data_IF_826641830851
#
_entry.id   IF_826641830851
#
_cell.length_a   1.000
_cell.length_b   1.000
_cell.length_c   1.000
_cell.angle_alpha   90.00
_cell.angle_beta   90.00
_cell.angle_gamma   90.00
#
_symmetry.space_group_name_H-M   'P 1'
#
loop_
_entity.id
_entity.type
_entity.pdbx_description
1 polymer ?
#
# COMPACT_ATOMS: atom_id res chain seq x y z
N UNK A 1 9.71 -19.60 19.94
CA UNK A 1 9.17 -18.39 21.21
C UNK A 1 10.62 -17.49 20.41
N UNK A 2 10.10 -16.38 19.26
CA UNK A 2 11.02 -15.60 19.01
C UNK A 2 10.92 -14.15 19.89
N UNK A 3 11.89 -13.69 20.66
CA UNK A 3 11.50 -12.60 21.08
C UNK A 3 12.40 -11.20 20.28
N UNK A 4 11.30 -10.24 19.57
CA UNK A 4 11.66 -9.32 19.50
C UNK A 4 12.33 -8.08 20.53
N UNK A 5 12.83 -7.22 19.98
CA UNK A 5 13.71 -6.20 20.89
C UNK A 5 12.99 -4.91 20.67
N UNK A 6 12.83 -4.16 22.12
CA UNK A 6 11.62 -3.36 22.30
C UNK A 6 12.10 -2.42 21.83
N UNK A 7 12.62 -1.94 20.71
CA UNK A 7 12.48 -0.27 19.57
C UNK A 7 11.42 -0.74 19.00
N UNK A 8 10.68 -1.53 18.74
CA UNK A 8 9.39 -1.80 18.20
C UNK A 8 8.09 -1.22 19.26
N UNK A 9 8.24 -0.63 19.71
CA UNK A 9 7.20 0.04 20.99
C UNK A 9 6.74 1.63 20.17
N UNK A 10 6.79 1.98 19.14
CA UNK A 10 5.71 2.92 18.21
C UNK A 10 4.74 2.89 18.97
N UNK A 11 4.04 3.53 19.81
CA UNK A 11 2.47 3.50 19.83
C UNK A 11 1.38 3.18 19.07
N UNK A 12 1.14 2.00 18.49
CA UNK A 12 0.19 1.68 17.62
C UNK A 12 -1.17 1.91 18.68
N UNK A 13 -1.51 3.25 18.18
CA UNK A 13 -2.77 3.71 18.18
C UNK A 13 -3.73 2.62 17.55
N UNK A 14 -4.28 1.57 17.98
CA UNK A 14 -5.14 0.73 17.77
C UNK A 14 -6.15 1.50 17.22
N UNK A 15 -6.38 1.79 15.86
CA UNK A 15 -7.69 2.25 15.63
C UNK A 15 -8.33 1.17 15.59
N UNK A 16 -9.74 1.79 16.17
CA UNK A 16 -10.78 0.74 16.62
C UNK A 16 -11.38 0.51 15.41
N UNK A 17 -11.99 -0.99 14.84
CA UNK A 17 -12.31 -1.63 13.74
C UNK A 17 -12.52 -0.13 12.80
N UNK A 18 -12.02 -0.24 11.56
CA UNK A 18 -12.80 0.85 10.52
C UNK A 18 -13.83 -0.45 9.80
N UNK A 19 -14.93 0.69 9.59
CA UNK A 19 -16.35 0.25 9.24
C UNK A 19 -16.16 -0.34 7.86
N UNK A 20 -16.27 -1.47 7.45
CA UNK A 20 -16.46 -1.89 6.19
C UNK A 20 -16.24 -0.83 4.97
N UNK A 21 -17.20 0.06 4.98
CA UNK A 21 -16.90 1.14 4.15
C UNK A 21 -15.80 2.18 3.83
N UNK A 22 -15.50 2.32 5.34
CA UNK A 22 -14.35 2.98 5.35
C UNK A 22 -12.85 2.65 4.43
N UNK A 23 -13.06 0.81 5.11
CA UNK A 23 -11.64 0.13 4.38
C UNK A 23 -12.32 0.06 2.98
N UNK A 24 -13.02 0.19 2.15
CA UNK A 24 -14.00 -0.06 0.31
C UNK A 24 -13.11 1.38 -0.18
N UNK A 25 -13.82 2.81 0.97
CA UNK A 25 -13.25 3.71 0.45
C UNK A 25 -11.63 3.71 -0.18
N UNK A 26 -10.67 3.14 0.49
CA UNK A 26 -9.15 3.48 0.02
C UNK A 26 -9.21 2.30 -1.05
N UNK A 27 -9.80 2.11 -1.57
CA UNK A 27 -9.54 0.73 -2.77
C UNK A 27 -9.92 1.83 -4.42
N UNK A 28 -9.30 1.77 -5.24
CA UNK A 28 -10.41 2.48 -6.33
C UNK A 28 -10.92 1.15 -7.37
N UNK A 29 -12.17 0.47 -6.52
CA UNK A 29 -13.05 -0.29 -7.41
C UNK A 29 -13.96 -0.22 -7.60
N UNK A 30 -14.73 -0.21 -8.52
CA UNK A 30 -15.77 0.36 -8.94
C UNK A 30 -17.33 0.21 -8.22
N UNK A 31 -17.96 1.35 -7.84
CA UNK A 31 -18.90 1.37 -7.12
C UNK A 31 -20.16 0.57 -7.05
N UNK A 32 -20.77 -0.07 -6.17
CA UNK A 32 -21.74 -1.36 -6.15
C UNK A 32 -21.41 -2.73 -6.76
N UNK A 33 -20.00 -2.64 -7.56
CA UNK A 33 -19.23 -4.04 -7.59
C UNK A 33 -18.60 -5.28 -6.70
N UNK A 34 -19.46 -5.84 -6.36
CA UNK A 34 -18.34 -6.65 -5.50
C UNK A 34 -17.08 -7.97 -6.10
N UNK A 35 -16.13 -7.58 -5.78
CA UNK A 35 -15.04 -8.32 -6.14
C UNK A 35 -14.39 -9.28 -5.58
N UNK A 36 -14.80 -10.56 -6.00
CA UNK A 36 -14.86 -11.60 -5.44
C UNK A 36 -13.64 -12.24 -5.04
N UNK A 37 -12.77 -11.83 -6.38
CA UNK A 37 -11.76 -13.15 -6.50
C UNK A 37 -10.88 -11.65 -6.68
N UNK A 38 -10.07 -11.61 -5.39
CA UNK A 38 -8.82 -10.75 -4.91
C UNK A 38 -7.80 -11.50 -5.18
N UNK A 39 -7.80 -12.78 -5.25
CA UNK A 39 -6.60 -13.46 -5.41
C UNK A 39 -6.17 -13.15 -6.46
N UNK A 40 -6.86 -13.60 -7.89
CA UNK A 40 -6.37 -13.73 -9.08
C UNK A 40 -5.22 -12.28 -9.29
N UNK A 41 -6.20 -11.41 -9.79
CA UNK A 41 -5.32 -10.17 -10.29
C UNK A 41 -5.13 -8.88 -9.06
N UNK A 42 -5.57 -9.27 -8.44
CA UNK A 42 -5.91 -8.02 -7.30
C UNK A 42 -6.30 -6.29 -7.21
N UNK A 43 -6.02 -5.49 -6.41
CA UNK A 43 -6.40 -4.48 -6.49
C UNK A 43 -5.42 -3.73 -5.14
N UNK A 44 -4.73 -2.92 -5.62
CA UNK A 44 -3.51 -2.05 -4.77
C UNK A 44 -4.66 -0.99 -4.13
N UNK A 45 -4.63 -0.52 -2.82
CA UNK A 45 -5.09 0.94 -2.14
C UNK A 45 -4.54 2.41 -3.20
N UNK A 46 -5.28 3.40 -2.89
CA UNK A 46 -4.52 4.64 -3.44
C UNK A 46 -3.47 4.77 -2.96
N UNK A 47 -3.35 4.55 -1.86
CA UNK A 47 -1.14 4.91 -0.85
C UNK A 47 -0.51 4.39 -1.65
N UNK A 48 -0.52 3.00 -2.07
CA UNK A 48 0.08 1.69 -2.35
C UNK A 48 0.53 2.63 -3.97
N UNK A 49 -0.92 2.73 -4.68
CA UNK A 49 -0.72 3.16 -6.29
C UNK A 49 -0.35 4.73 -6.17
N UNK A 50 0.15 5.68 -5.07
CA UNK A 50 0.65 6.92 -5.03
C UNK A 50 2.18 6.94 -4.55
N UNK A 51 2.66 5.45 -4.26
CA UNK A 51 3.83 4.89 -4.12
C UNK A 51 4.11 4.44 -5.23
N UNK A 52 3.68 3.91 -5.99
CA UNK A 52 3.77 3.22 -7.39
C UNK A 52 3.80 4.76 -8.17
N UNK A 53 3.05 5.74 -8.25
CA UNK A 53 3.33 6.59 -9.33
C UNK A 53 4.64 7.78 -8.61
N UNK A 54 4.94 7.79 -7.73
CA UNK A 54 6.14 8.51 -7.49
C UNK A 54 7.25 7.59 -8.36
N UNK A 55 7.61 6.27 -7.85
CA UNK A 55 8.59 5.52 -8.26
C UNK A 55 8.73 5.52 -9.49
N UNK A 56 7.47 5.36 -10.19
CA UNK A 56 7.75 5.47 -11.68
C UNK A 56 8.38 7.34 -12.03
N UNK A 57 7.94 8.17 -11.75
CA UNK A 57 7.89 9.57 -11.91
C UNK A 57 9.25 9.26 -11.91
N UNK A 58 10.38 8.92 -10.51
CA UNK A 58 11.30 9.14 -10.02
C UNK A 58 12.79 8.51 -11.20
N UNK A 59 11.85 7.01 -11.43
CA UNK A 59 12.78 6.24 -12.93
C UNK A 59 12.61 7.57 -14.15
N UNK A 60 11.49 7.90 -14.46
CA UNK A 60 11.49 8.58 -15.69
C UNK A 60 12.53 10.00 -15.43
N UNK A 61 12.81 10.65 -14.29
CA UNK A 61 13.26 11.61 -14.54
C UNK A 61 14.94 11.48 -14.73
N UNK A 62 15.37 10.54 -14.43
CA UNK A 62 16.42 9.40 -14.89
C UNK A 62 17.19 8.54 -14.41
N UNK A 63 17.02 7.77 -15.18
CA UNK A 63 16.44 5.76 -15.61
C UNK A 63 18.01 5.65 -14.89
N UNK A 64 19.03 6.15 -15.38
CA UNK A 64 20.50 5.31 -15.45
C UNK A 64 20.57 5.82 -13.57
N UNK A 65 20.54 6.62 -13.11
CA UNK A 65 20.55 6.60 -11.64
C UNK A 65 19.68 5.66 -11.10
N UNK A 66 18.61 5.90 -10.97
CA UNK A 66 17.03 4.94 -10.67
C UNK A 66 17.39 3.42 -10.64
N UNK A 67 18.09 3.10 -11.55
CA UNK A 67 18.68 1.38 -11.97
C UNK A 67 19.73 0.91 -11.40
N UNK A 68 20.60 2.03 -11.11
CA UNK A 68 22.41 1.64 -10.86
C UNK A 68 22.29 1.83 -9.32
N UNK A 69 21.44 2.32 -8.81
CA UNK A 69 21.63 3.29 -7.05
C UNK A 69 21.14 3.52 -6.26
N UNK A 70 19.41 3.25 -7.01
CA UNK A 70 18.12 3.41 -5.87
C UNK A 70 17.36 2.13 -5.96
N UNK A 71 17.38 1.69 -6.56
CA UNK A 71 16.38 0.12 -6.53
C UNK A 71 17.22 -0.76 -6.18
#
# INVERSE_FOLDING_TARGET
MWDLPASVQGSLVARGPMTDDACRALWPLEPGLAFLNHGSFGACPFEVLEAQTRLRLQMEREPVRFFVREL
#
